data_IF_062999081373
#
_entry.id   IF_062999081373
#
_cell.length_a   1.000
_cell.length_b   1.000
_cell.length_c   1.000
_cell.angle_alpha   90.00
_cell.angle_beta   90.00
_cell.angle_gamma   90.00
#
_symmetry.space_group_name_H-M   'P 1'
#
loop_
_entity.id
_entity.type
_entity.pdbx_description
1 polymer ?
#
# COMPACT_ATOMS: atom_id res chain seq x y z
N UNK A 1 11.45 -7.14 -18.07
CA UNK A 1 11.25 -7.62 -16.70
C UNK A 1 9.49 -7.03 -15.97
N UNK A 2 8.20 -7.92 -16.31
CA UNK A 2 6.90 -7.97 -15.83
C UNK A 2 6.87 -8.26 -14.02
N UNK A 3 6.07 -7.25 -14.04
CA UNK A 3 5.26 -7.99 -12.44
C UNK A 3 4.92 -8.84 -11.96
N UNK A 4 5.55 -9.58 -10.83
CA UNK A 4 5.21 -10.68 -10.87
C UNK A 4 3.71 -11.72 -10.30
N UNK A 5 3.53 -12.57 -10.75
CA UNK A 5 1.61 -12.28 -10.70
C UNK A 5 1.66 -12.30 -8.60
N UNK A 6 2.29 -13.12 -7.84
CA UNK A 6 2.23 -13.02 -6.88
C UNK A 6 1.64 -11.31 -6.30
N UNK A 7 2.86 -10.47 -6.85
CA UNK A 7 3.05 -9.26 -6.80
C UNK A 7 1.59 -8.90 -6.82
N UNK A 8 1.14 -8.95 -7.98
CA UNK A 8 0.09 -8.63 -8.51
C UNK A 8 -1.37 -9.12 -7.90
N UNK A 9 -1.28 -10.01 -7.01
CA UNK A 9 -2.04 -10.37 -6.17
C UNK A 9 -2.30 -9.11 -4.92
N UNK A 10 -1.04 -9.74 -4.23
CA UNK A 10 -0.85 -8.89 -2.96
C UNK A 10 -0.94 -7.16 -3.53
N UNK A 11 -0.40 -6.57 -4.21
CA UNK A 11 -0.93 -5.41 -4.99
C UNK A 11 -2.59 -5.26 -5.05
N UNK A 12 -3.22 -6.59 -5.80
CA UNK A 12 -4.95 -6.41 -5.82
C UNK A 12 -5.65 -6.30 -4.24
N UNK A 13 -4.95 -6.79 -3.14
CA UNK A 13 -5.40 -6.91 -1.99
C UNK A 13 -5.26 -5.72 -1.15
N UNK A 14 -4.13 -5.27 -1.56
CA UNK A 14 -3.54 -3.34 -1.36
C UNK A 14 -4.76 -2.76 -1.68
N UNK A 15 -4.92 -2.59 -3.11
CA UNK A 15 -6.18 -1.85 -3.96
C UNK A 15 -6.88 -1.76 -2.94
N UNK A 16 -7.78 -3.02 -2.94
CA UNK A 16 -8.93 -2.95 -2.28
C UNK A 16 -9.13 -2.56 -0.70
N UNK A 17 -7.80 -2.47 0.22
CA UNK A 17 -8.05 -1.95 1.19
C UNK A 17 -7.97 -0.40 0.88
N UNK A 18 -7.17 0.50 -0.09
CA UNK A 18 -7.27 1.59 -0.25
C UNK A 18 -8.30 2.21 -0.54
N UNK A 19 -9.05 1.37 -1.73
CA UNK A 19 -10.66 1.81 -1.95
C UNK A 19 -11.08 1.95 -0.76
N UNK A 20 -11.45 0.69 -0.18
CA UNK A 20 -12.17 0.99 1.40
C UNK A 20 -12.18 2.22 1.73
N UNK A 21 -10.76 2.51 2.63
CA UNK A 21 -9.90 3.56 2.91
C UNK A 21 -10.70 4.67 2.53
N UNK A 22 -10.67 4.83 1.44
CA UNK A 22 -10.90 6.29 0.21
C UNK A 22 -12.59 6.63 0.63
N UNK A 23 -13.31 4.88 0.41
CA UNK A 23 -15.16 5.15 0.47
C UNK A 23 -15.35 5.84 1.59
N UNK A 24 -14.46 5.15 3.07
CA UNK A 24 -14.57 5.68 4.12
C UNK A 24 -14.36 7.08 4.72
N UNK A 25 -13.02 7.60 4.64
CA UNK A 25 -12.49 8.62 5.08
C UNK A 25 -12.57 9.84 4.04
N UNK A 26 -12.90 9.91 2.71
CA UNK A 26 -12.96 10.98 1.55
C UNK A 26 -11.56 11.01 1.20
N UNK A 27 -10.79 9.93 1.80
CA UNK A 27 -8.85 10.66 1.08
C UNK A 27 -8.44 9.70 0.81
N UNK A 28 -7.97 9.84 -0.06
CA UNK A 28 -6.88 8.27 -0.99
C UNK A 28 -5.99 7.99 0.06
N UNK A 29 -5.21 6.97 0.30
CA UNK A 29 -3.86 6.32 0.57
C UNK A 29 -3.22 6.41 -0.84
N UNK A 30 -1.68 6.77 -0.31
CA UNK A 30 -0.64 6.93 -1.11
C UNK A 30 0.34 5.71 -1.05
N UNK A 31 0.27 5.20 -2.18
CA UNK A 31 1.64 4.35 -1.88
C UNK A 31 2.68 5.07 -2.89
N UNK A 32 4.02 4.96 -1.58
CA UNK A 32 5.17 5.66 -2.47
C UNK A 32 5.91 4.47 -2.27
N UNK A 33 7.75 5.10 -2.29
CA UNK A 33 9.07 4.27 -2.12
C UNK A 33 8.89 2.86 -3.00
N UNK A 34 9.96 1.94 -2.74
CA UNK A 34 10.19 1.07 -3.69
C UNK A 34 9.29 0.45 -4.39
N UNK A 35 7.93 0.13 -4.18
CA UNK A 35 6.23 -0.38 -4.70
C UNK A 35 5.94 0.63 -5.63
N UNK A 36 5.95 2.13 -5.22
CA UNK A 36 5.82 2.83 -6.09
C UNK A 36 6.37 3.54 -7.72
N UNK A 37 7.93 3.10 -7.61
CA UNK A 37 8.66 2.97 -8.50
C UNK A 37 8.65 1.54 -9.44
N UNK A 38 8.36 0.73 -8.79
CA UNK A 38 7.89 -0.69 -9.15
C UNK A 38 6.58 -0.52 -10.60
N UNK A 39 6.15 0.07 -9.81
CA UNK A 39 4.68 0.61 -11.25
C UNK A 39 5.16 1.84 -12.08
N UNK A 40 5.96 2.44 -11.35
CA UNK A 40 6.35 3.60 -12.64
C UNK A 40 7.32 3.23 -13.48
N UNK A 41 7.72 2.19 -13.12
CA UNK A 41 8.71 1.37 -14.57
C UNK A 41 8.68 -0.05 -14.95
N UNK A 42 6.87 -0.27 -14.71
CA UNK A 42 6.88 -1.43 -15.60
C UNK A 42 7.07 -3.09 -14.57
N UNK A 43 8.13 -2.80 -13.21
CA UNK A 43 8.55 -4.12 -12.53
C UNK A 43 9.82 -3.80 -12.95
N UNK A 44 10.73 -2.94 -13.49
CA UNK A 44 12.15 -3.05 -13.54
C UNK A 44 12.87 -2.61 -12.19
N UNK A 45 12.47 -2.39 -11.57
CA UNK A 45 12.69 -2.38 -10.15
C UNK A 45 11.42 -2.98 -9.15
N UNK A 46 11.83 -3.73 -8.08
CA UNK A 46 11.04 -4.48 -7.14
C UNK A 46 11.37 -4.34 -6.05
N UNK A 47 10.35 -4.00 -5.33
CA UNK A 47 10.39 -4.14 -3.79
C UNK A 47 9.38 -5.22 -3.41
N UNK A 48 10.33 -6.04 -2.34
CA UNK A 48 9.05 -6.62 -1.29
C UNK A 48 8.07 -5.63 -0.18
N UNK A 49 8.28 -4.60 -0.23
CA UNK A 49 7.56 -3.76 1.28
C UNK A 49 6.55 -2.95 0.07
N UNK A 50 5.52 -2.37 0.59
CA UNK A 50 4.13 -1.87 0.38
C UNK A 50 4.51 -0.59 1.51
N UNK A 51 4.76 0.36 0.90
CA UNK A 51 4.77 1.96 1.79
C UNK A 51 3.69 2.71 1.63
N UNK A 52 2.61 3.22 2.96
CA UNK A 52 1.74 3.94 2.52
C UNK A 52 1.60 4.95 3.51
N UNK A 53 1.97 6.38 2.89
CA UNK A 53 1.00 7.32 3.96
C UNK A 53 -0.19 7.53 3.60
N UNK A 54 -1.33 7.64 4.47
CA UNK A 54 -2.54 7.78 5.16
C UNK A 54 -2.43 8.95 5.88
N UNK A 55 -4.19 9.57 5.76
CA UNK A 55 -4.19 11.07 6.43
C UNK A 55 -4.46 10.44 8.23
N UNK A 56 -5.59 9.21 7.93
CA UNK A 56 -6.33 8.55 9.14
C UNK A 56 -5.47 7.40 9.21
N UNK A 57 -4.59 7.05 10.14
CA UNK A 57 -3.56 5.72 10.53
C UNK A 57 -4.52 4.60 11.33
N UNK A 58 -5.28 4.83 12.37
CA UNK A 58 -6.18 4.75 13.10
C UNK A 58 -7.27 3.78 12.39
N UNK A 59 -8.03 4.04 11.47
CA UNK A 59 -9.26 4.14 10.30
C UNK A 59 -8.02 2.76 9.47
N UNK A 60 -6.80 3.56 8.92
CA UNK A 60 -6.64 2.61 7.69
C UNK A 60 -5.76 0.91 8.66
N UNK A 61 -5.65 0.72 9.83
CA UNK A 61 -5.03 0.16 10.65
C UNK A 61 -6.38 -0.76 10.72
N UNK A 62 -7.58 -0.26 11.11
CA UNK A 62 -8.89 -1.47 11.12
C UNK A 62 -9.24 -2.06 9.75
N UNK A 63 -9.15 -1.41 8.93
CA UNK A 63 -9.44 -1.79 7.42
C UNK A 63 -8.56 -2.79 7.14
N UNK A 64 -7.07 -2.90 7.48
CA UNK A 64 -6.24 -4.08 7.20
C UNK A 64 -6.52 -5.15 8.08
N UNK A 65 -7.22 -4.82 9.52
CA UNK A 65 -6.85 -6.27 10.44
C UNK A 65 -8.04 -6.65 10.64
N UNK A 66 -9.80 -6.02 9.41
CA UNK A 66 -10.43 -6.53 8.80
C UNK A 66 -10.46 -7.24 7.49
N UNK A 67 -9.16 -7.05 7.08
CA UNK A 67 -9.45 -7.69 5.79
C UNK A 67 -8.10 -8.94 5.68
N UNK A 68 -7.66 -9.33 6.53
CA UNK A 68 -6.40 -10.49 7.43
C UNK A 68 -5.08 -9.52 7.83
N UNK A 69 -4.87 -8.57 7.74
CA UNK A 69 -3.76 -8.29 7.85
C UNK A 69 -3.30 -8.50 9.04
N UNK A 70 -2.59 -8.96 9.27
CA UNK A 70 -1.94 -9.34 10.91
C UNK A 70 -0.69 -7.94 11.40
N UNK A 71 -0.30 -7.12 12.00
CA UNK A 71 0.66 -6.46 12.67
C UNK A 71 1.67 -7.30 12.95
N UNK A 72 3.31 -6.75 12.17
CA UNK A 72 4.40 -7.53 11.80
C UNK A 72 4.69 -8.00 13.75
N UNK A 73 4.72 -9.12 13.71
CA UNK A 73 5.12 -10.06 14.85
C UNK A 73 5.25 -11.57 14.82
N UNK A 74 6.18 -11.76 13.92
CA UNK A 74 6.86 -12.95 13.13
C UNK A 74 8.70 -13.00 13.86
N UNK A 75 8.89 -13.94 14.06
CA UNK A 75 10.67 -13.75 14.78
C UNK A 75 11.62 -13.81 13.48
N UNK A 76 12.57 -12.64 13.43
CA UNK A 76 13.43 -12.49 12.57
C UNK A 76 12.64 -11.25 11.76
N UNK A 77 12.22 -10.37 12.25
CA UNK A 77 11.77 -9.57 10.91
C UNK A 77 11.79 -8.30 12.05
N UNK A 78 11.71 -7.03 11.91
CA UNK A 78 11.56 -5.78 12.35
C UNK A 78 9.81 -5.60 13.12
N UNK A 79 9.38 -5.25 13.95
CA UNK A 79 8.19 -5.49 14.87
C UNK A 79 7.48 -4.00 14.05
N UNK A 80 7.74 -4.03 12.81
CA UNK A 80 7.12 -2.84 12.29
C UNK A 80 6.34 -3.06 10.99
N UNK A 81 4.81 -2.14 10.84
CA UNK A 81 4.01 -2.30 9.86
C UNK A 81 2.91 -3.83 10.25
N UNK A 82 2.99 -4.61 8.64
CA UNK A 82 2.28 -5.69 8.58
C UNK A 82 2.30 -6.79 7.76
N UNK A 83 1.78 -7.70 8.01
CA UNK A 83 1.56 -8.95 7.18
C UNK A 83 0.79 -9.28 6.62
N UNK A 84 0.61 -10.02 5.59
CA UNK A 84 -0.77 -10.65 4.72
C UNK A 84 -0.82 -12.52 5.11
N UNK A 85 -1.14 -13.11 6.07
CA UNK A 85 -0.58 -14.44 5.84
C UNK A 85 -0.27 -15.64 4.22
N UNK A 86 -1.73 -15.03 3.47
CA UNK A 86 -1.24 -15.88 2.10
C UNK A 86 -0.20 -15.27 1.26
N UNK A 87 0.49 -13.83 1.58
CA UNK A 87 1.44 -12.98 1.01
C UNK A 87 2.60 -13.17 2.50
N UNK A 88 3.21 -14.19 2.40
CA UNK A 88 4.13 -13.77 3.94
C UNK A 88 5.25 -13.19 3.21
N UNK A 89 5.83 -12.88 2.40
CA UNK A 89 6.93 -12.51 1.17
C UNK A 89 6.66 -10.70 1.04
N UNK A 90 5.80 -9.99 1.22
CA UNK A 90 5.83 -9.20 1.34
C UNK A 90 5.14 -8.55 3.05
N UNK A 91 5.89 -7.18 3.10
CA UNK A 91 5.21 -6.17 3.84
C UNK A 91 4.68 -5.25 3.47
N UNK A 92 4.06 -4.60 4.75
CA UNK A 92 3.16 -3.44 4.38
C UNK A 92 3.27 -2.66 5.63
N UNK A 93 3.64 -1.22 5.18
CA UNK A 93 3.92 -0.39 6.07
C UNK A 93 3.59 1.11 6.03
N UNK A 94 2.96 1.73 7.73
CA UNK A 94 2.64 2.77 7.44
C UNK A 94 3.90 3.95 7.37
N UNK A 95 3.92 5.01 6.60
CA UNK A 95 4.98 5.60 6.98
C UNK A 95 4.16 7.29 7.08
N UNK A 96 4.89 7.22 8.13
CA UNK A 96 3.74 8.37 9.22
C UNK A 96 4.72 9.66 8.56
N UNK A 97 3.59 10.47 9.13
CA UNK A 97 3.75 12.31 8.21
C UNK A 97 2.71 12.23 7.30
N UNK A 98 2.60 14.02 7.04
CA UNK A 98 2.04 13.92 5.57
C UNK A 98 3.03 13.69 4.19
N UNK A 99 2.44 13.90 3.37
CA UNK A 99 2.92 13.16 1.98
C UNK A 99 4.18 14.69 1.90
N UNK A 100 5.32 14.64 1.40
CA UNK A 100 6.27 15.48 1.23
C UNK A 100 6.44 16.55 2.54
N UNK A 101 5.98 16.43 3.36
CA UNK A 101 5.67 17.43 4.76
C UNK A 101 4.54 18.36 4.42
N UNK A 102 3.56 17.76 3.52
CA UNK A 102 2.25 18.65 3.39
C UNK A 102 2.39 19.36 2.26
N UNK A 103 3.58 19.64 0.82
CA UNK A 103 4.09 20.56 0.43
C UNK A 103 3.61 19.29 -0.69
N UNK A 104 3.38 18.71 -0.92
CA UNK A 104 2.59 17.60 -2.14
C UNK A 104 1.09 18.44 -2.62
N UNK A 105 1.65 18.87 -3.72
CA UNK A 105 0.15 18.92 -4.30
C UNK A 105 -0.87 17.63 -4.82
N UNK A 106 -1.64 17.63 -4.09
CA UNK A 106 -2.57 16.98 -3.88
C UNK A 106 -3.39 16.01 -4.83
N UNK A 107 -3.48 17.16 -6.12
CA UNK A 107 -4.19 16.73 -7.30
C UNK A 107 -2.81 16.21 -8.53
N UNK A 108 -1.28 16.56 -8.38
CA UNK A 108 -0.47 15.58 -9.25
C UNK A 108 -0.25 14.45 -8.60
N UNK A 109 -1.22 13.50 -8.86
CA UNK A 109 -1.18 12.60 -8.18
C UNK A 109 -1.39 11.33 -9.85
N UNK A 110 -1.29 9.63 -9.48
CA UNK A 110 -1.57 9.25 -10.12
C UNK A 110 -2.47 7.63 -10.12
N UNK A 111 -3.57 7.64 -10.34
CA UNK A 111 -4.38 6.49 -9.79
C UNK A 111 -3.99 5.02 -11.09
N UNK A 112 -3.26 4.27 -10.36
CA UNK A 112 -2.92 2.95 -11.02
C UNK A 112 -4.22 1.79 -10.93
N UNK A 113 -4.45 1.66 -11.37
CA UNK A 113 -6.23 0.67 -11.57
C UNK A 113 -5.29 -0.77 -12.02
N UNK A 114 -5.54 -2.20 -11.28
CA UNK A 114 -4.92 -3.60 -10.91
C UNK A 114 -6.27 -4.44 -11.74
N UNK A 115 -7.41 -3.56 -10.93
CA UNK A 115 -8.96 -5.07 -11.62
C UNK A 115 -9.57 -3.63 -10.99
N UNK A 116 -11.02 -4.26 -11.33
CA UNK A 116 -12.76 -3.94 -11.55
C UNK A 116 -12.57 -3.62 -10.01
N UNK A 117 -12.28 -2.42 -9.57
CA UNK A 117 -12.69 -2.10 -7.50
C UNK A 117 -11.33 -2.64 -6.86
N UNK A 118 -10.29 -2.73 -7.52
CA UNK A 118 -8.89 -2.46 -6.86
C UNK A 118 -7.76 -1.12 -7.44
N UNK A 119 -7.77 -0.12 -6.74
CA UNK A 119 -6.52 0.32 -7.44
C UNK A 119 -5.96 0.71 -6.16
N UNK A 120 -4.54 1.53 -6.25
CA UNK A 120 -3.61 2.36 -5.25
C UNK A 120 -3.41 3.88 -6.12
N UNK A 121 -2.84 4.81 -5.23
CA UNK A 121 -2.56 5.91 -5.75
C UNK A 121 -1.24 6.25 -5.28
N UNK A 122 -0.40 6.34 -6.25
CA UNK A 122 0.65 7.40 -6.55
C UNK A 122 1.03 8.57 -6.69
N UNK A 123 1.63 9.08 -5.68
CA UNK A 123 2.75 10.73 -6.12
C UNK A 123 3.17 10.97 -7.07
#
# INVERSE_FOLDING_TARGET
MALEADYLEALGLLGRVCEEYRRETGSPAYLVGGAAVALWTGGAFHSADFDLIVAAEERFHEILLQRGFCPEDRAGKLKVGYYHPDYPQFGWQLVTGPMFDGRADRMRVAQFQIDAGSAVVLP
#
